data_IF_750724632919
#
_entry.id   IF_750724632919
#
_cell.length_a   1.000
_cell.length_b   1.000
_cell.length_c   1.000
_cell.angle_alpha   90.00
_cell.angle_beta   90.00
_cell.angle_gamma   90.00
#
_symmetry.space_group_name_H-M   'P 1'
#
loop_
_entity.id
_entity.type
_entity.pdbx_description
1 polymer ?
#
# COMPACT_ATOMS: atom_id res chain seq x y z
N UNK A 1 14.53 -4.67 -9.62
CA UNK A 1 13.39 -3.51 -9.40
C UNK A 1 13.65 -3.33 -7.78
N UNK A 2 14.67 -3.03 -7.28
CA UNK A 2 14.60 -3.53 -5.39
C UNK A 2 15.26 -2.20 -4.72
N UNK A 3 15.44 -1.17 -5.48
CA UNK A 3 16.16 0.22 -4.75
C UNK A 3 14.63 1.16 -3.94
N UNK A 4 13.71 1.52 -4.88
CA UNK A 4 12.95 1.85 -4.64
C UNK A 4 12.19 1.98 -3.13
N UNK A 5 12.22 0.62 -2.08
CA UNK A 5 11.27 0.73 -1.17
C UNK A 5 12.29 1.17 0.12
N UNK A 6 13.42 1.77 -0.18
CA UNK A 6 14.57 1.29 0.83
C UNK A 6 14.36 2.47 2.02
N UNK A 7 13.15 3.54 1.82
CA UNK A 7 12.66 4.72 3.15
C UNK A 7 11.49 4.41 3.49
N UNK A 8 10.80 3.02 2.84
CA UNK A 8 9.50 2.66 3.74
C UNK A 8 9.14 2.80 5.07
N UNK A 9 8.45 2.77 5.96
CA UNK A 9 8.27 1.80 6.89
C UNK A 9 8.05 0.55 6.33
N UNK A 10 8.02 -0.79 7.57
CA UNK A 10 8.01 -1.74 7.43
C UNK A 10 6.35 -2.42 7.07
N UNK A 11 5.52 -1.73 7.54
CA UNK A 11 4.24 -1.81 7.50
C UNK A 11 3.86 -0.91 5.96
N UNK A 12 4.47 0.03 5.77
CA UNK A 12 4.51 1.19 3.93
C UNK A 12 5.15 -0.22 3.15
N UNK A 13 5.93 -0.52 3.17
CA UNK A 13 6.34 -2.09 2.76
C UNK A 13 5.59 -3.05 2.42
N UNK A 14 4.82 -3.86 3.80
CA UNK A 14 3.86 -4.92 3.31
C UNK A 14 3.08 -4.25 2.55
N UNK A 15 1.78 -3.12 2.71
CA UNK A 15 1.23 -2.83 1.84
C UNK A 15 1.15 -2.83 0.40
N UNK A 16 2.74 -2.55 -0.38
CA UNK A 16 2.99 -1.91 -1.55
C UNK A 16 3.34 -3.62 -1.98
N UNK A 17 3.89 -4.11 -1.09
CA UNK A 17 4.32 -5.77 -1.41
C UNK A 17 2.60 -6.46 -2.13
N UNK A 18 1.81 -5.63 -1.01
CA UNK A 18 0.39 -6.64 -1.30
C UNK A 18 -0.36 -6.45 -2.48
N UNK A 19 -0.19 -4.56 -3.02
CA UNK A 19 -0.15 -4.27 -4.05
C UNK A 19 -0.13 -4.77 -5.18
N UNK A 20 1.47 -5.22 -5.30
CA UNK A 20 1.81 -5.91 -6.16
C UNK A 20 1.56 -7.51 -6.36
N UNK A 21 0.93 -7.85 -5.80
CA UNK A 21 0.48 -9.18 -5.92
C UNK A 21 -0.79 -9.27 -6.53
N UNK A 22 -1.85 -8.11 -6.43
CA UNK A 22 -3.14 -7.98 -6.77
C UNK A 22 -3.80 -6.13 -6.02
N UNK A 23 -4.81 -5.68 -7.61
CA UNK A 23 -5.07 -4.68 -7.35
C UNK A 23 -6.50 -4.66 -5.47
N UNK A 24 -6.89 -3.76 -4.93
CA UNK A 24 -6.91 -3.99 -3.37
C UNK A 24 -7.82 -2.54 -3.38
N UNK A 25 -9.01 -2.33 -2.83
CA UNK A 25 -9.08 -1.55 -1.86
C UNK A 25 -8.33 -0.98 -0.43
N UNK A 26 -8.81 0.39 -0.05
CA UNK A 26 -7.83 0.41 1.12
C UNK A 26 -8.70 -0.28 2.23
N UNK A 27 -9.84 -0.82 2.22
CA UNK A 27 -10.47 -1.45 3.35
C UNK A 27 -9.74 -3.25 3.30
N UNK A 28 -9.81 -3.39 2.05
CA UNK A 28 -8.74 -4.41 1.96
C UNK A 28 -7.39 -4.67 2.77
N UNK A 29 -6.50 -4.00 2.71
CA UNK A 29 -5.86 -3.99 3.04
C UNK A 29 -5.72 -3.30 4.73
N UNK A 30 -6.92 -2.58 5.13
CA UNK A 30 -6.60 -2.26 6.48
C UNK A 30 -7.18 -3.55 7.35
N UNK A 31 -8.02 -4.76 6.70
CA UNK A 31 -8.39 -5.95 7.25
C UNK A 31 -7.12 -6.80 6.86
N UNK A 32 -6.86 -6.96 6.22
CA UNK A 32 -5.21 -7.96 5.99
C UNK A 32 -4.28 -7.34 6.94
N UNK A 33 -4.10 -6.08 7.26
CA UNK A 33 -3.21 -5.54 8.54
C UNK A 33 -3.78 -5.70 9.66
N UNK A 34 -4.97 -6.61 10.01
CA UNK A 34 -5.58 -6.80 11.49
C UNK A 34 -4.90 -6.18 12.33
N UNK A 35 -3.46 -7.08 12.70
CA UNK A 35 -2.61 -7.21 13.60
C UNK A 35 -1.85 -5.69 13.93
N UNK A 36 -1.79 -4.77 12.72
CA UNK A 36 -1.69 -3.24 13.15
C UNK A 36 -2.18 -2.33 13.39
N UNK A 37 -1.82 -1.93 14.33
CA UNK A 37 -2.85 -0.28 14.67
C UNK A 37 -3.13 0.31 13.64
N UNK A 38 -4.57 0.53 13.87
CA UNK A 38 -4.96 1.28 12.63
C UNK A 38 -4.32 3.21 12.23
N UNK A 39 -3.58 3.83 13.25
CA UNK A 39 -3.04 4.77 12.98
C UNK A 39 -1.90 4.67 12.56
N UNK A 40 -0.77 3.33 12.72
CA UNK A 40 -0.29 3.03 11.60
C UNK A 40 -0.32 2.76 10.35
N UNK A 41 -1.59 2.17 10.00
CA UNK A 41 -1.94 2.02 8.71
C UNK A 41 -2.05 3.19 7.77
N UNK A 42 -2.66 3.81 8.76
CA UNK A 42 -3.03 5.27 8.03
C UNK A 42 -1.59 6.10 7.94
N UNK A 43 -0.70 6.18 8.57
CA UNK A 43 0.86 6.89 8.61
C UNK A 43 1.26 5.54 7.00
N UNK A 44 1.76 4.66 7.04
CA UNK A 44 1.65 4.32 6.24
C UNK A 44 1.39 4.11 4.81
N UNK A 45 0.41 4.08 4.78
CA UNK A 45 -1.21 4.76 3.70
C UNK A 45 -0.51 5.95 3.07
N UNK A 46 -0.56 6.87 4.12
CA UNK A 46 0.44 8.37 3.61
C UNK A 46 1.67 8.35 3.07
N UNK A 47 2.68 7.53 3.48
CA UNK A 47 3.90 7.38 2.74
C UNK A 47 4.03 6.44 1.71
N UNK A 48 2.87 5.38 1.35
CA UNK A 48 3.00 5.13 0.25
C UNK A 48 2.67 5.83 -0.87
N UNK A 49 1.48 6.53 -0.72
CA UNK A 49 1.16 7.56 -1.76
C UNK A 49 1.72 8.85 -1.84
N UNK A 50 2.77 9.37 -1.32
CA UNK A 50 3.38 9.89 -1.35
C UNK A 50 4.63 9.62 -2.29
N UNK A 51 5.43 8.41 -2.36
CA UNK A 51 6.35 7.52 -2.75
C UNK A 51 5.92 6.45 -3.92
N UNK A 52 4.87 6.10 -4.01
CA UNK A 52 4.51 5.25 -5.28
C UNK A 52 3.41 6.12 -5.97
N UNK A 53 3.73 5.77 -7.60
CA UNK A 53 2.26 6.30 -8.53
C UNK A 53 1.42 5.19 -8.03
N UNK A 54 0.17 5.69 -8.20
CA UNK A 54 -1.47 4.93 -8.01
C UNK A 54 -2.28 5.15 -9.02
N UNK A 55 -2.64 4.47 -9.65
CA UNK A 55 -4.34 4.67 -10.32
C UNK A 55 -5.23 3.51 -9.74
N UNK A 56 -6.19 4.03 -9.88
CA UNK A 56 -7.71 3.56 -9.92
C UNK A 56 -8.23 2.23 -10.84
N UNK A 57 -8.71 0.84 -10.82
CA UNK A 57 -9.29 0.29 -11.97
C UNK A 57 -10.96 0.68 -11.88
N UNK A 58 -11.68 0.04 -12.99
CA UNK A 58 -13.03 0.46 -13.15
C UNK A 58 -13.75 0.28 -11.69
N UNK A 59 -13.05 -0.51 -11.11
CA UNK A 59 -14.26 -0.79 -9.65
C UNK A 59 -13.51 -0.35 -8.76
N UNK A 60 -12.37 0.74 -9.04
CA UNK A 60 -11.83 1.45 -7.81
C UNK A 60 -10.86 1.27 -6.54
N UNK A 61 -10.46 -0.39 -7.31
CA UNK A 61 -8.76 -1.10 -6.62
C UNK A 61 -8.04 0.03 -6.90
N UNK A 62 -6.77 0.09 -6.05
CA UNK A 62 -5.73 0.55 -6.31
C UNK A 62 -4.84 -0.44 -6.69
N UNK A 63 -4.06 0.19 -7.79
CA UNK A 63 -3.42 -0.29 -8.80
C UNK A 63 -2.00 0.52 -9.05
N UNK A 64 -0.99 -0.47 -8.66
CA UNK A 64 0.62 0.52 -8.85
C UNK A 64 0.74 0.98 -10.17
N UNK A 65 1.63 1.44 -10.51
CA UNK A 65 1.96 2.23 -11.66
C UNK A 65 3.35 2.66 -11.83
N UNK A 66 4.09 1.82 -12.98
CA UNK A 66 5.00 2.51 -13.46
C UNK A 66 5.43 3.73 -13.36
#
# INVERSE_FOLDING_TARGET
>A
MSAELGGLSPVARRMVEMLQVRPLFFYDLCLELGDVPYREILQAWGEVRERCRFGRDEDGHYILQE
#
